data_IF_412281679344
#
_entry.id   IF_412281679344
#
_cell.length_a   1.000
_cell.length_b   1.000
_cell.length_c   1.000
_cell.angle_alpha   90.00
_cell.angle_beta   90.00
_cell.angle_gamma   90.00
#
_symmetry.space_group_name_H-M   'P 1'
#
loop_
_entity.id
_entity.type
_entity.pdbx_description
1 polymer ?
#
# COMPACT_ATOMS: atom_id res chain seq x y z
N UNK A 1 28.76 -13.48 -20.44
CA UNK A 1 27.11 -13.51 -20.81
C UNK A 1 26.87 -14.62 -19.91
N UNK A 2 25.61 -13.44 -19.20
CA UNK A 2 24.61 -14.51 -17.74
C UNK A 2 24.11 -15.39 -19.36
N UNK A 3 23.88 -17.14 -19.50
CA UNK A 3 22.83 -17.85 -19.76
C UNK A 3 22.00 -17.64 -18.90
N UNK A 4 20.72 -16.82 -18.92
CA UNK A 4 18.94 -16.84 -18.60
C UNK A 4 18.89 -18.41 -17.90
N UNK A 5 19.05 -19.12 -16.84
CA UNK A 5 18.47 -20.56 -16.33
C UNK A 5 16.79 -20.06 -16.01
N UNK A 6 16.14 -19.57 -16.61
CA UNK A 6 14.91 -19.22 -16.49
C UNK A 6 13.93 -19.17 -17.54
N UNK A 7 12.91 -20.24 -17.69
CA UNK A 7 12.21 -19.94 -18.60
C UNK A 7 10.58 -18.92 -19.14
N UNK A 8 10.56 -18.04 -17.93
CA UNK A 8 9.23 -17.34 -17.88
C UNK A 8 9.61 -16.69 -16.58
N UNK A 9 9.13 -15.25 -16.55
CA UNK A 9 8.86 -13.86 -15.50
C UNK A 9 7.35 -14.10 -15.08
N UNK A 10 7.12 -13.69 -14.11
CA UNK A 10 5.70 -13.49 -13.19
C UNK A 10 5.35 -12.36 -13.15
N UNK A 11 4.83 -11.63 -12.90
CA UNK A 11 4.36 -10.00 -12.15
C UNK A 11 2.87 -9.99 -11.07
N UNK A 12 3.14 -9.18 -10.01
CA UNK A 12 2.26 -9.60 -9.53
C UNK A 12 2.01 -8.70 -8.52
N UNK A 13 0.81 -8.27 -7.41
CA UNK A 13 0.84 -7.63 -6.66
C UNK A 13 1.44 -7.81 -5.62
N UNK A 14 2.54 -6.98 -4.88
CA UNK A 14 3.11 -7.44 -3.79
C UNK A 14 1.99 -7.39 -2.17
N UNK A 15 1.94 -7.99 -1.74
CA UNK A 15 1.50 -8.22 -0.47
C UNK A 15 2.27 -7.45 0.80
N UNK A 16 1.90 -6.81 1.77
CA UNK A 16 2.45 -6.47 2.56
C UNK A 16 3.59 -7.22 3.37
N UNK A 17 3.08 -8.37 3.69
CA UNK A 17 4.15 -9.50 4.25
C UNK A 17 4.84 -9.61 3.84
N UNK A 18 4.79 -10.17 2.17
CA UNK A 18 5.80 -9.95 1.03
C UNK A 18 6.64 -8.43 1.15
N UNK A 19 6.31 -7.89 1.26
CA UNK A 19 7.23 -6.48 1.19
C UNK A 19 8.34 -6.66 2.33
N UNK A 20 7.98 -7.37 3.66
CA UNK A 20 8.06 -7.11 4.70
C UNK A 20 9.59 -8.59 4.77
N UNK A 21 8.85 -9.38 4.01
CA UNK A 21 10.24 -10.54 4.03
C UNK A 21 11.05 -10.30 3.30
N UNK A 22 11.07 -9.22 2.07
CA UNK A 22 12.39 -8.67 1.09
C UNK A 22 13.36 -7.91 2.13
N UNK A 23 12.39 -7.59 2.79
CA UNK A 23 12.98 -6.01 3.99
C UNK A 23 14.05 -6.73 4.98
N UNK A 24 15.27 -6.04 5.06
CA UNK A 24 16.01 -5.95 5.94
C UNK A 24 16.14 -5.62 7.16
N UNK A 25 15.14 -4.40 7.20
CA UNK A 25 14.96 -3.95 8.68
C UNK A 25 13.89 -2.43 7.75
N UNK A 26 13.22 -2.25 9.37
CA UNK A 26 12.59 -0.82 9.08
C UNK A 26 13.23 0.45 9.11
N UNK A 27 13.04 1.23 8.28
CA UNK A 27 13.62 2.64 8.36
C UNK A 27 12.37 3.44 8.87
N UNK A 28 13.03 4.09 10.29
CA UNK A 28 12.13 5.08 11.14
C UNK A 28 12.31 6.63 11.02
N UNK A 29 14.03 6.76 10.47
CA UNK A 29 14.22 8.11 10.80
C UNK A 29 14.73 8.98 9.17
N UNK A 30 14.06 10.11 9.18
CA UNK A 30 13.88 10.47 7.90
C UNK A 30 15.86 10.98 7.21
N UNK A 31 16.64 10.86 8.82
CA UNK A 31 17.93 11.56 8.25
C UNK A 31 18.94 10.88 7.22
N UNK A 32 19.46 11.15 6.96
CA UNK A 32 20.20 10.43 5.43
C UNK A 32 21.39 10.34 6.23
N UNK A 33 22.66 11.11 6.26
CA UNK A 33 24.21 11.16 6.50
C UNK A 33 24.49 12.45 7.77
N UNK A 34 25.34 12.29 8.32
CA UNK A 34 26.13 13.12 9.29
C UNK A 34 26.56 13.86 8.20
N UNK A 35 26.47 15.37 8.38
CA UNK A 35 27.58 16.30 7.40
C UNK A 35 28.79 16.37 8.01
N UNK A 36 29.21 16.31 9.59
CA UNK A 36 30.52 16.66 9.83
C UNK A 36 31.17 14.77 9.43
N UNK A 37 30.33 13.85 9.74
CA UNK A 37 31.47 12.40 9.96
C UNK A 37 31.41 11.60 8.56
N UNK A 38 30.41 12.56 7.17
CA UNK A 38 30.15 12.15 6.16
C UNK A 38 29.88 10.30 6.63
N UNK A 39 29.08 9.77 7.62
CA UNK A 39 28.66 8.55 7.79
C UNK A 39 26.73 8.53 7.94
N UNK A 40 26.68 7.29 7.38
CA UNK A 40 25.20 7.44 7.45
C UNK A 40 24.01 6.99 8.76
N UNK A 41 23.25 7.83 9.18
CA UNK A 41 22.75 7.34 10.36
C UNK A 41 21.95 6.57 10.88
N UNK A 42 21.93 6.02 11.83
CA UNK A 42 20.95 4.92 12.49
C UNK A 42 19.82 4.47 12.19
N UNK A 43 18.99 4.00 11.53
CA UNK A 43 17.82 3.74 11.44
C UNK A 43 17.24 4.42 10.28
N UNK A 44 17.97 5.61 9.45
CA UNK A 44 17.93 6.28 8.64
C UNK A 44 18.22 5.74 6.70
N UNK A 45 17.63 6.70 6.20
CA UNK A 45 17.59 5.98 4.46
C UNK A 45 18.80 5.42 4.29
N UNK A 46 19.85 5.74 4.89
CA UNK A 46 21.39 5.22 3.83
C UNK A 46 21.75 3.85 5.10
N UNK A 47 20.90 3.41 6.18
CA UNK A 47 21.73 2.85 7.30
C UNK A 47 22.49 1.71 7.11
N UNK A 48 23.63 1.57 7.70
CA UNK A 48 24.50 0.29 7.02
C UNK A 48 23.75 -0.90 7.83
N UNK A 49 23.13 -0.93 8.95
CA UNK A 49 22.73 -1.84 9.48
C UNK A 49 21.14 -2.55 8.53
N UNK A 50 20.91 -1.96 7.82
CA UNK A 50 19.78 -2.23 7.27
C UNK A 50 20.19 -2.44 5.71
N UNK A 51 20.89 -1.51 4.84
CA UNK A 51 21.36 -1.52 3.74
C UNK A 51 22.85 -2.33 3.34
N UNK A 52 23.84 -2.65 4.32
CA UNK A 52 25.06 -3.31 4.20
C UNK A 52 25.86 -1.73 4.41
N UNK A 53 27.43 -2.35 4.52
CA UNK A 53 28.24 -1.24 4.75
C UNK A 53 28.71 -0.71 4.01
N UNK A 54 29.07 1.11 3.79
CA UNK A 54 29.37 1.74 3.30
C UNK A 54 30.65 1.17 2.35
N UNK A 55 32.04 0.88 3.16
CA UNK A 55 33.03 0.16 2.52
C UNK A 55 33.20 -1.21 2.83
N UNK A 56 33.89 -2.03 1.68
CA UNK A 56 34.19 -3.70 1.77
C UNK A 56 34.71 -3.99 2.92
N UNK A 57 34.12 -4.64 3.44
CA UNK A 57 34.71 -5.90 4.74
C UNK A 57 34.70 -4.59 6.37
N UNK A 58 34.07 -3.71 6.48
CA UNK A 58 34.63 -2.97 7.49
C UNK A 58 32.95 -2.07 7.71
N UNK A 59 32.82 -2.33 8.89
CA UNK A 59 31.38 -1.91 10.13
C UNK A 59 31.65 -0.35 10.26
N UNK A 60 30.34 0.07 10.79
CA UNK A 60 29.99 1.23 11.19
C UNK A 60 30.96 2.19 11.53
N UNK A 61 31.03 1.24 12.89
CA UNK A 61 31.91 1.55 14.38
C UNK A 61 33.28 1.65 14.59
N UNK A 62 34.11 0.83 12.87
CA UNK A 62 35.20 0.20 12.78
C UNK A 62 35.97 -0.72 14.07
N UNK A 63 34.85 -1.30 14.91
CA UNK A 63 35.24 -2.42 15.66
C UNK A 63 35.94 -3.54 14.18
N UNK A 64 35.26 -4.05 13.48
CA UNK A 64 35.63 -4.90 12.32
C UNK A 64 36.14 -4.33 11.10
N UNK A 65 37.36 -4.93 10.78
CA UNK A 65 37.59 -4.57 9.68
C UNK A 65 38.16 -5.50 8.46
N UNK A 66 39.09 -5.23 7.71
CA UNK A 66 39.25 -6.36 6.64
C UNK A 66 38.26 -7.36 7.01
N UNK A 67 38.73 -8.34 5.36
CA UNK A 67 37.97 -9.28 4.94
C UNK A 67 38.33 -10.43 6.21
N UNK A 68 38.68 -10.87 7.22
CA UNK A 68 39.29 -11.96 7.89
C UNK A 68 37.74 -12.10 8.84
N UNK A 69 36.28 -11.02 9.18
CA UNK A 69 35.60 -11.12 9.58
C UNK A 69 34.05 -11.17 8.87
N UNK A 70 34.20 -11.72 7.83
CA UNK A 70 33.63 -11.87 6.62
C UNK A 70 32.14 -12.63 7.23
N UNK A 71 31.57 -12.07 7.14
CA UNK A 71 29.65 -12.49 7.47
C UNK A 71 29.27 -12.52 8.79
N UNK A 72 30.28 -11.64 10.00
CA UNK A 72 30.23 -11.78 11.28
C UNK A 72 29.02 -10.51 11.25
N UNK A 73 28.22 -10.54 12.19
CA UNK A 73 27.40 -9.39 12.18
C UNK A 73 28.11 -8.24 13.27
N UNK A 74 27.99 -7.13 13.63
CA UNK A 74 28.74 -6.70 14.74
C UNK A 74 27.81 -6.33 15.74
N UNK A 75 28.82 -6.54 17.47
CA UNK A 75 27.46 -6.71 18.31
C UNK A 75 26.89 -5.18 18.37
N UNK A 76 27.80 -4.08 18.18
CA UNK A 76 27.94 -2.72 18.44
C UNK A 76 26.87 -2.38 18.01
N UNK A 77 27.08 -2.01 16.27
CA UNK A 77 26.05 -1.49 14.90
C UNK A 77 25.51 -2.43 14.38
N UNK A 78 25.24 -3.72 14.69
CA UNK A 78 24.25 -4.31 14.01
C UNK A 78 24.57 -4.76 12.46
N UNK A 79 25.38 -3.83 12.09
CA UNK A 79 25.79 -3.87 10.21
C UNK A 79 26.86 -5.26 10.19
N UNK A 80 26.13 -5.97 9.11
CA UNK A 80 27.00 -7.46 8.97
C UNK A 80 28.32 -7.05 7.75
N UNK A 81 29.53 -8.07 8.18
CA UNK A 81 30.22 -7.43 7.21
C UNK A 81 30.73 -8.33 5.81
N UNK A 82 29.84 -7.69 5.08
CA UNK A 82 30.38 -7.92 3.63
C UNK A 82 30.44 -6.79 2.48
N UNK A 83 30.58 -7.09 1.30
CA UNK A 83 31.22 -6.16 0.64
C UNK A 83 29.69 -4.83 -0.09
N UNK A 84 30.02 -3.57 -0.38
CA UNK A 84 28.95 -2.54 -0.36
C UNK A 84 28.06 -2.46 -1.15
N UNK A 85 28.73 -3.93 -2.11
CA UNK A 85 28.15 -4.22 -3.45
C UNK A 85 26.32 -4.86 -2.67
N UNK A 86 26.48 -5.18 -2.07
CA UNK A 86 24.72 -5.77 -1.28
C UNK A 86 23.84 -4.12 -1.33
N UNK A 87 24.49 -3.15 -1.31
CA UNK A 87 23.45 -1.84 -0.38
C UNK A 87 22.35 -2.00 -1.93
N UNK A 88 23.12 -2.24 -3.18
CA UNK A 88 22.52 -1.94 -4.23
C UNK A 88 21.09 -3.17 -4.75
N UNK A 89 21.28 -4.84 -3.42
CA UNK A 89 20.10 -5.83 -3.57
C UNK A 89 19.34 -5.54 -2.88
N UNK A 90 19.60 -5.29 -1.54
CA UNK A 90 19.10 -5.50 -0.06
C UNK A 90 17.59 -3.95 -0.06
N UNK A 91 16.75 -4.28 0.25
CA UNK A 91 15.17 -3.61 0.31
C UNK A 91 15.09 -3.13 1.59
N UNK A 92 14.66 -2.06 1.91
CA UNK A 92 14.40 -1.64 3.52
C UNK A 92 12.84 -1.46 3.41
N UNK A 93 11.86 -0.87 4.46
CA UNK A 93 10.84 -1.27 4.50
C UNK A 93 10.57 0.06 5.85
N UNK A 94 9.15 0.79 5.40
CA UNK A 94 8.65 1.80 6.63
C UNK A 94 7.21 0.96 6.89
N UNK A 95 7.21 0.71 7.97
CA UNK A 95 5.93 0.66 8.61
C UNK A 95 4.88 1.49 8.72
N UNK A 96 3.95 1.98 7.46
CA UNK A 96 2.77 3.39 7.97
C UNK A 96 1.94 2.74 8.97
N UNK A 97 1.90 4.37 9.85
CA UNK A 97 0.59 3.84 11.01
C UNK A 97 -0.61 3.70 10.37
N UNK A 98 -1.18 4.50 9.27
CA UNK A 98 -2.25 3.84 8.62
C UNK A 98 -1.94 4.06 6.95
N UNK A 99 -3.33 2.68 6.41
CA UNK A 99 -3.02 2.29 5.23
C UNK A 99 -3.21 3.53 4.25
N UNK A 100 -2.70 3.61 3.01
CA UNK A 100 -2.29 4.34 1.67
C UNK A 100 -3.05 3.56 0.46
N UNK A 101 -3.58 4.39 -0.33
CA UNK A 101 -4.01 3.85 -1.50
C UNK A 101 -2.63 3.99 -2.74
N UNK A 102 -2.09 2.98 -3.37
CA UNK A 102 -1.31 3.16 -4.60
C UNK A 102 -1.41 3.76 -5.34
N UNK A 103 -1.21 4.91 -5.53
CA UNK A 103 -1.41 6.12 -6.77
C UNK A 103 -1.58 5.29 -8.49
N UNK A 104 -0.92 4.53 -8.71
CA UNK A 104 -1.56 3.57 -9.97
C UNK A 104 -2.54 3.21 -9.62
N UNK A 105 -3.10 2.86 -9.20
CA UNK A 105 -4.64 2.18 -9.42
C UNK A 105 -5.45 2.99 -9.03
N UNK A 106 -5.46 4.00 -8.43
CA UNK A 106 -6.58 5.10 -7.92
C UNK A 106 -6.55 6.63 -8.94
N UNK A 107 -5.22 6.80 -9.39
CA UNK A 107 -5.15 8.11 -10.78
C UNK A 107 -4.81 7.46 -11.63
N UNK A 108 -4.52 6.60 -12.18
CA UNK A 108 -4.35 5.38 -13.44
C UNK A 108 -5.71 5.92 -14.30
N UNK A 109 -5.49 6.12 -15.63
CA UNK A 109 -6.56 5.78 -16.50
C UNK A 109 -6.44 4.76 -17.22
N UNK A 110 -7.43 4.09 -17.12
CA UNK A 110 -8.39 3.70 -16.23
C UNK A 110 -8.27 3.65 -15.09
N UNK A 111 -9.32 4.11 -14.29
CA UNK A 111 -9.16 3.79 -11.96
C UNK A 111 -9.68 2.60 -12.03
N UNK A 112 -8.29 1.29 -11.72
CA UNK A 112 -8.97 -0.19 -11.97
C UNK A 112 -9.47 0.21 -11.02
N UNK A 113 -9.52 0.79 -9.42
CA UNK A 113 -10.41 0.50 -7.74
C UNK A 113 -11.15 1.26 -8.02
N UNK A 114 -11.60 2.19 -8.88
CA UNK A 114 -13.20 2.75 -9.68
C UNK A 114 -13.82 1.88 -9.94
N UNK A 115 -13.58 0.91 -11.29
CA UNK A 115 -14.35 -0.11 -11.61
C UNK A 115 -14.23 -1.05 -10.38
N UNK A 116 -13.61 -1.61 -9.65
CA UNK A 116 -13.98 -2.86 -8.85
C UNK A 116 -15.15 -2.15 -7.74
N UNK A 117 -15.06 -1.36 -7.54
CA UNK A 117 -16.04 -0.37 -6.32
C UNK A 117 -17.41 -0.24 -6.65
N UNK A 118 -17.34 0.25 -8.30
CA UNK A 118 -18.18 0.73 -9.41
C UNK A 118 -18.93 2.75 -8.87
N UNK A 119 -16.94 2.75 -7.92
CA UNK A 119 -17.46 4.45 -8.02
C UNK A 119 -17.06 5.66 -8.91
N UNK A 120 -17.20 6.38 -9.19
CA UNK A 120 -16.61 7.07 -9.95
C UNK A 120 -14.83 7.76 -9.32
N UNK A 121 -14.06 8.12 -10.21
CA UNK A 121 -13.06 8.54 -9.89
C UNK A 121 -12.76 9.58 -8.88
N UNK A 122 -13.81 10.62 -9.43
CA UNK A 122 -13.64 12.01 -8.50
C UNK A 122 -14.37 11.98 -7.06
N UNK A 123 -14.65 10.84 -6.99
CA UNK A 123 -15.77 10.49 -5.69
C UNK A 123 -14.90 9.71 -4.78
N UNK A 124 -13.97 8.54 -5.42
CA UNK A 124 -13.07 7.88 -4.73
C UNK A 124 -11.47 8.97 -4.53
N UNK A 125 -11.51 9.89 -5.47
CA UNK A 125 -10.22 11.18 -4.70
C UNK A 125 -10.84 12.11 -3.82
N UNK A 126 -11.94 12.22 -3.48
CA UNK A 126 -12.34 12.96 -2.50
C UNK A 126 -12.50 12.11 -0.96
N UNK A 127 -12.85 10.85 -0.98
CA UNK A 127 -12.92 9.72 -0.08
C UNK A 127 -10.69 9.83 0.26
N UNK A 128 -10.58 9.53 -0.21
CA UNK A 128 -9.04 9.11 -0.36
C UNK A 128 -8.00 10.05 0.56
N UNK A 129 -8.17 11.31 -0.24
CA UNK A 129 -8.11 12.84 0.73
C UNK A 129 -8.89 13.48 1.79
N UNK A 130 -9.87 12.42 2.51
CA UNK A 130 -10.11 12.72 3.34
C UNK A 130 -11.57 14.49 3.79
N UNK A 131 -11.93 14.34 2.05
CA UNK A 131 -12.46 15.51 2.34
C UNK A 131 -14.38 15.18 2.34
N UNK A 132 -14.66 13.74 2.06
CA UNK A 132 -15.91 13.29 2.17
C UNK A 132 -16.30 12.12 2.73
N UNK A 133 -16.95 11.33 3.71
CA UNK A 133 -17.56 10.14 4.22
C UNK A 133 -17.62 9.28 3.13
N UNK A 134 -17.43 8.01 3.26
CA UNK A 134 -18.11 7.06 2.34
C UNK A 134 -19.16 6.07 3.39
N UNK A 135 -20.11 5.42 2.98
CA UNK A 135 -21.10 4.45 4.18
C UNK A 135 -20.53 3.24 4.12
N UNK A 136 -19.57 2.43 5.04
CA UNK A 136 -19.37 1.25 4.60
C UNK A 136 -20.24 0.19 5.43
N UNK A 137 -21.17 0.32 6.13
CA UNK A 137 -22.51 -0.16 6.59
C UNK A 137 -23.68 0.56 6.99
N UNK A 138 -24.66 0.64 6.02
CA UNK A 138 -25.97 1.45 6.16
C UNK A 138 -26.89 0.84 7.80
N UNK A 139 -26.66 -0.38 8.12
CA UNK A 139 -27.21 -1.12 9.53
C UNK A 139 -28.76 -0.35 8.99
N UNK A 140 -29.19 -0.32 9.94
CA UNK A 140 -30.94 -0.19 10.63
C UNK A 140 -31.31 0.71 9.53
N UNK A 141 -30.69 2.06 9.04
CA UNK A 141 -31.64 2.95 8.35
C UNK A 141 -31.83 2.44 7.12
N UNK A 142 -33.35 3.15 7.00
CA UNK A 142 -34.09 2.93 5.88
C UNK A 142 -33.42 2.79 4.39
N UNK A 143 -32.79 1.98 3.37
CA UNK A 143 -32.39 2.74 2.32
C UNK A 143 -32.75 3.41 1.07
N UNK A 144 -33.89 4.12 1.59
CA UNK A 144 -34.18 5.20 0.91
C UNK A 144 -33.72 6.73 1.72
N UNK A 145 -32.93 6.53 2.58
CA UNK A 145 -32.57 7.45 3.42
C UNK A 145 -30.52 7.61 3.23
N UNK A 146 -29.86 6.69 3.00
CA UNK A 146 -28.46 5.74 3.39
C UNK A 146 -28.54 4.51 2.82
N UNK A 147 -27.18 4.69 1.54
CA UNK A 147 -27.26 3.41 0.71
C UNK A 147 -26.09 2.95 1.14
N UNK A 148 -25.67 1.77 1.01
CA UNK A 148 -24.03 1.25 1.17
C UNK A 148 -23.21 2.04 -0.43
N UNK A 149 -21.39 2.15 0.21
CA UNK A 149 -21.13 3.23 -0.68
C UNK A 149 -21.32 4.67 -1.16
N UNK A 150 -22.81 4.68 -0.74
CA UNK A 150 -23.30 6.40 -0.49
C UNK A 150 -22.02 7.43 -0.32
N UNK A 151 -21.92 9.07 -0.98
CA UNK A 151 -21.07 9.39 -0.41
C UNK A 151 -21.70 10.56 0.25
N UNK A 152 -21.24 10.77 1.64
CA UNK A 152 -21.31 11.93 2.76
C UNK A 152 -20.80 13.06 2.51
N UNK A 153 -20.90 14.36 2.49
CA UNK A 153 -19.91 15.88 2.96
C UNK A 153 -19.93 15.39 4.18
N UNK A 154 -19.61 16.57 4.84
CA UNK A 154 -18.72 16.25 6.63
C UNK A 154 -20.09 16.86 7.18
N UNK A 155 -21.59 17.65 6.61
CA UNK A 155 -22.62 18.22 6.94
C UNK A 155 -23.98 16.91 7.17
N UNK A 156 -23.52 16.33 6.05
CA UNK A 156 -24.75 15.19 5.86
C UNK A 156 -24.51 14.32 6.64
N UNK A 157 -22.96 13.48 7.10
CA UNK A 157 -22.82 12.80 7.85
C UNK A 157 -22.90 13.56 9.51
N UNK A 158 -22.49 14.33 9.72
CA UNK A 158 -23.30 14.70 10.80
C UNK A 158 -24.29 14.94 11.29
N UNK A 159 -25.23 15.32 10.38
CA UNK A 159 -26.89 15.35 10.55
C UNK A 159 -26.94 14.45 10.55
N UNK A 160 -26.68 12.72 9.78
CA UNK A 160 -26.72 11.94 9.97
C UNK A 160 -26.98 10.87 11.49
N UNK A 161 -25.57 11.67 12.02
CA UNK A 161 -25.08 10.78 13.09
C UNK A 161 -25.56 11.36 14.46
N UNK A 162 -26.27 12.51 14.22
CA UNK A 162 -27.67 13.34 15.03
C UNK A 162 -28.45 12.47 15.15
N UNK A 163 -29.23 12.24 13.89
CA UNK A 163 -30.50 11.48 13.93
C UNK A 163 -30.59 9.71 14.05
N UNK A 164 -29.57 9.06 13.79
CA UNK A 164 -29.33 8.19 13.97
C UNK A 164 -28.44 7.13 14.90
N UNK A 165 -27.16 8.18 15.44
CA UNK A 165 -26.69 7.44 16.16
C UNK A 165 -24.83 6.80 15.62
N UNK A 166 -25.24 5.83 16.11
CA UNK A 166 -24.62 4.54 15.36
C UNK A 166 -25.49 3.50 14.95
N UNK A 167 -26.27 3.50 14.57
CA UNK A 167 -27.00 2.75 13.54
C UNK A 167 -26.43 2.40 12.16
N UNK A 168 -25.40 3.84 11.98
CA UNK A 168 -24.78 3.15 10.62
C UNK A 168 -23.42 3.81 10.74
N UNK A 169 -22.82 2.99 9.85
CA UNK A 169 -20.72 3.09 9.51
C UNK A 169 -20.83 3.62 8.39
N UNK A 170 -19.87 5.38 7.90
CA UNK A 170 -19.64 5.84 7.42
C UNK A 170 -17.69 6.18 7.81
N UNK A 171 -17.06 5.84 7.10
CA UNK A 171 -15.58 6.05 7.10
C UNK A 171 -14.88 7.37 5.89
N UNK A 172 -14.01 7.60 5.96
CA UNK A 172 -13.18 8.62 5.33
C UNK A 172 -11.44 7.73 4.95
N UNK A 173 -10.69 7.81 3.48
CA UNK A 173 -9.31 7.82 3.94
C UNK A 173 -9.25 6.65 2.93
N UNK A 174 -7.97 6.09 3.05
CA UNK A 174 -7.87 4.83 2.47
C UNK A 174 -8.02 3.53 3.41
N UNK A 175 -8.35 3.83 4.59
CA UNK A 175 -8.84 2.69 5.37
C UNK A 175 -10.35 1.91 5.12
N UNK A 176 -11.39 2.93 4.97
CA UNK A 176 -12.41 3.14 4.46
C UNK A 176 -12.65 2.37 2.92
N UNK A 177 -11.50 2.71 2.01
CA UNK A 177 -11.53 2.08 0.52
C UNK A 177 -10.83 0.51 0.91
N UNK A 178 -9.99 0.20 1.86
CA UNK A 178 -9.82 -1.21 2.01
C UNK A 178 -10.84 -1.85 2.55
N UNK A 179 -11.55 -1.62 3.65
CA UNK A 179 -12.89 -2.13 4.31
C UNK A 179 -13.33 -2.33 2.92
N UNK A 180 -14.21 -1.47 2.34
CA UNK A 180 -15.13 -2.18 1.21
C UNK A 180 -14.35 -2.97 0.21
N UNK A 181 -12.90 -2.94 0.01
CA UNK A 181 -11.95 -3.68 -1.05
C UNK A 181 -12.11 -5.51 -0.65
N UNK A 182 -11.83 -5.22 0.81
CA UNK A 182 -11.89 -6.64 1.56
C UNK A 182 -13.37 -7.48 1.70
N UNK A 183 -14.56 -6.45 1.75
CA UNK A 183 -16.11 -6.90 1.76
C UNK A 183 -16.33 -7.54 0.09
N UNK A 184 -15.58 -7.66 -1.01
CA UNK A 184 -15.94 -8.00 -2.36
C UNK A 184 -15.68 -9.20 -2.76
N UNK A 185 -16.86 -10.06 -2.49
CA UNK A 185 -16.53 -11.23 -3.40
C UNK A 185 -16.48 -10.87 -4.84
N UNK A 186 -15.45 -11.68 -5.49
CA UNK A 186 -15.07 -11.30 -6.73
C UNK A 186 -15.55 -12.20 -7.42
N UNK A 187 -15.97 -13.83 -7.76
CA UNK A 187 -16.29 -14.80 -7.78
C UNK A 187 -18.44 -14.23 -8.09
N UNK A 188 -18.43 -14.16 -6.97
CA UNK A 188 -20.21 -13.76 -7.11
C UNK A 188 -20.44 -12.09 -8.00
N UNK A 189 -19.29 -11.69 -7.85
CA UNK A 189 -19.14 -10.05 -8.24
C UNK A 189 -18.87 -10.42 -10.16
N UNK A 190 -18.20 -11.39 -10.58
CA UNK A 190 -18.12 -11.29 -12.00
C UNK A 190 -19.17 -12.55 -12.72
N UNK A 191 -20.36 -13.18 -11.68
CA UNK A 191 -21.72 -13.64 -12.17
C UNK A 191 -22.72 -12.74 -12.22
N UNK A 192 -22.54 -12.47 -11.11
CA UNK A 192 -23.57 -10.55 -11.31
C UNK A 192 -23.26 -9.71 -12.76
N UNK A 193 -22.12 -9.61 -13.06
CA UNK A 193 -21.99 -8.68 -14.29
C UNK A 193 -22.22 -9.60 -15.50
N UNK A 194 -21.68 -10.80 -15.71
CA UNK A 194 -22.01 -11.51 -16.66
C UNK A 194 -23.50 -11.72 -17.26
N UNK A 195 -24.49 -11.67 -16.12
CA UNK A 195 -25.86 -11.47 -15.97
C UNK A 195 -26.44 -10.20 -16.35
N UNK A 196 -25.78 -9.65 -15.98
CA UNK A 196 -26.56 -7.89 -16.27
C UNK A 196 -25.69 -7.90 -18.14
N UNK A 197 -24.70 -8.02 -18.38
CA UNK A 197 -24.32 -8.40 -19.26
C UNK A 197 -24.89 -8.65 -20.47
N UNK A 198 -25.89 -10.00 -20.21
CA UNK A 198 -26.70 -10.97 -21.27
C UNK A 198 -28.15 -9.71 -21.97
N UNK A 199 -28.20 -9.05 -20.75
CA UNK A 199 -29.73 -7.81 -21.37
C UNK A 199 -29.41 -6.84 -21.16
N UNK A 200 -27.82 -6.32 -21.34
CA UNK A 200 -27.78 -4.74 -21.37
C UNK A 200 -26.91 -4.36 -22.77
N UNK A 201 -27.10 -3.40 -23.52
CA UNK A 201 -26.88 -3.04 -25.22
C UNK A 201 -26.37 -1.48 -24.78
N UNK A 202 -25.77 -1.07 -25.60
CA UNK A 202 -24.68 0.68 -25.64
C UNK A 202 -23.93 0.68 -25.26
N UNK A 203 -23.93 2.05 -24.41
CA UNK A 203 -23.25 2.38 -23.39
C UNK A 203 -22.78 1.47 -22.32
N UNK A 204 -23.67 1.22 -21.85
CA UNK A 204 -23.90 0.68 -20.35
C UNK A 204 -22.75 -1.27 -20.30
N UNK A 205 -23.34 -1.47 -21.84
CA UNK A 205 -22.75 -2.60 -21.71
C UNK A 205 -21.02 -2.26 -21.37
N UNK A 206 -20.29 -1.51 -22.22
CA UNK A 206 -19.01 -1.11 -22.53
C UNK A 206 -18.35 -0.88 -21.24
N UNK A 207 -19.19 0.06 -20.29
CA UNK A 207 -18.85 -0.07 -19.23
C UNK A 207 -18.73 -1.03 -18.11
N UNK A 208 -19.84 -2.18 -18.01
CA UNK A 208 -19.63 -3.46 -17.57
C UNK A 208 -18.43 -4.35 -18.40
N UNK A 209 -18.34 -4.00 -19.32
CA UNK A 209 -17.33 -5.04 -20.06
C UNK A 209 -15.81 -4.34 -19.28
N UNK A 210 -15.90 -3.53 -19.38
CA UNK A 210 -14.50 -2.31 -18.95
C UNK A 210 -14.64 -2.74 -17.21
N UNK A 211 -15.47 -3.58 -16.24
CA UNK A 211 -15.27 -4.18 -14.91
C UNK A 211 -15.26 -5.42 -15.01
N UNK A 212 -15.55 -6.08 -15.61
CA UNK A 212 -15.62 -7.31 -15.67
C UNK A 212 -13.97 -7.74 -16.04
#
# INVERSE_FOLDING_TARGET
MAYNVFDSIMIGLASPDQIRSWSYGEVKKPETINYRTLKPERDGLFCEKIFGPQKDWECHCGKYKRIRYKGKVCERCGVEITRAKVRRERMGTIELAAPVSHIWYFRGIPCRMGFLLDIAPRHLEKVLYFANYIVTDPGSVPPSKLQYKQILTDKEYRDLKEMYEDDFTAEMGAEAIKKLLSEIDLDKLSVELKQELEGTSGQKRVRLLKRL
#
